data_IF_845962970391
#
_entry.id   IF_845962970391
#
_cell.length_a   1.000
_cell.length_b   1.000
_cell.length_c   1.000
_cell.angle_alpha   90.00
_cell.angle_beta   90.00
_cell.angle_gamma   90.00
#
_symmetry.space_group_name_H-M   'P 1'
#
loop_
_entity.id
_entity.type
_entity.pdbx_description
1 polymer ?
#
# COMPACT_ATOMS: atom_id res chain seq x y z
N UNK A 1 -16.87 12.69 2.62
CA UNK A 1 -15.33 12.14 2.76
C UNK A 1 -15.78 11.03 3.36
N UNK A 2 -16.03 9.32 3.08
CA UNK A 2 -16.06 8.52 3.68
C UNK A 2 -14.67 7.28 3.67
N UNK A 3 -14.30 7.01 4.59
CA UNK A 3 -13.17 6.05 5.16
C UNK A 3 -14.40 4.51 4.94
N UNK A 4 -14.50 3.75 4.24
CA UNK A 4 -14.59 2.61 4.51
C UNK A 4 -13.84 1.24 4.40
N UNK A 5 -13.55 0.12 5.12
CA UNK A 5 -13.26 -0.78 4.85
C UNK A 5 -13.45 -1.97 2.91
N UNK A 6 -12.11 -1.67 2.43
CA UNK A 6 -12.28 -2.44 0.84
C UNK A 6 -12.53 -3.66 0.94
N UNK A 7 -13.46 -3.75 -0.20
CA UNK A 7 -14.10 -4.71 -0.46
C UNK A 7 -13.07 -5.59 -1.85
N UNK A 8 -12.42 -6.72 -1.10
CA UNK A 8 -11.18 -7.07 -2.48
C UNK A 8 -11.78 -7.02 -3.93
N UNK A 9 -13.21 -8.22 -3.92
CA UNK A 9 -13.88 -8.58 -5.16
C UNK A 9 -14.23 -7.06 -5.62
N UNK A 10 -14.79 -5.81 -5.27
CA UNK A 10 -15.47 -5.10 -6.15
C UNK A 10 -14.38 -3.71 -6.19
N UNK A 11 -12.87 -3.66 -5.51
CA UNK A 11 -12.41 -2.70 -5.40
C UNK A 11 -10.93 -2.93 -5.94
N UNK A 12 -11.31 -4.41 -6.58
CA UNK A 12 -9.72 -4.98 -7.28
C UNK A 12 -9.38 -4.26 -8.24
N UNK A 13 -10.32 -3.74 -9.22
CA UNK A 13 -10.06 -3.78 -10.44
C UNK A 13 -10.06 -1.86 -10.44
N UNK A 14 -10.47 -1.02 -9.34
CA UNK A 14 -9.29 0.07 -9.31
C UNK A 14 -8.50 0.30 -8.59
N UNK A 15 -8.14 -0.42 -7.29
CA UNK A 15 -6.54 -0.59 -7.16
C UNK A 15 -5.54 -0.89 -8.16
N UNK A 16 -5.62 -2.04 -9.14
CA UNK A 16 -5.52 -2.08 -10.48
C UNK A 16 -5.23 -0.98 -11.22
N UNK A 17 -6.20 -0.11 -11.21
CA UNK A 17 -6.21 0.89 -12.40
C UNK A 17 -5.17 2.21 -11.89
N UNK A 18 -5.43 2.08 -10.45
CA UNK A 18 -4.42 3.54 -10.02
C UNK A 18 -2.82 2.79 -9.98
N UNK A 19 -2.29 1.72 -9.54
CA UNK A 19 -1.30 1.00 -9.65
C UNK A 19 -0.62 1.25 -10.85
N UNK A 20 -1.58 0.64 -12.34
CA UNK A 20 -0.92 0.69 -13.74
C UNK A 20 -0.77 2.29 -14.03
N UNK A 21 -1.65 2.71 -13.30
CA UNK A 21 -1.77 4.99 -13.67
C UNK A 21 -0.49 5.58 -13.06
N UNK A 22 -0.19 4.93 -12.17
CA UNK A 22 1.11 5.62 -11.02
C UNK A 22 2.47 4.34 -11.83
N UNK A 23 2.66 3.32 -12.49
CA UNK A 23 3.48 2.67 -13.35
C UNK A 23 4.02 1.57 -11.99
N UNK A 24 3.01 1.71 -10.95
CA UNK A 24 3.20 0.26 -9.94
C UNK A 24 3.27 -0.76 -10.08
N UNK A 25 4.21 -1.39 -9.37
CA UNK A 25 3.80 -3.38 -9.63
C UNK A 25 2.31 -3.89 -9.36
N UNK A 26 1.48 -4.91 -9.77
CA UNK A 26 0.12 -5.50 -9.46
C UNK A 26 -0.09 -6.33 -8.63
N UNK A 27 -0.54 -6.24 -7.48
CA UNK A 27 -0.12 -7.07 -6.73
C UNK A 27 -1.86 -8.58 -7.25
N UNK A 28 -1.68 -9.75 -7.21
CA UNK A 28 -2.69 -10.37 -7.54
C UNK A 28 -3.33 -10.25 -6.39
N UNK A 29 -4.59 -10.58 -6.98
CA UNK A 29 -6.00 -10.62 -5.95
C UNK A 29 -5.95 -11.13 -4.20
N UNK A 30 -5.44 -12.36 -4.63
CA UNK A 30 -5.67 -13.27 -3.70
C UNK A 30 -4.24 -12.87 -2.74
N UNK A 31 -3.42 -12.37 -3.00
CA UNK A 31 -2.34 -11.62 -2.27
C UNK A 31 -2.54 -10.64 -1.84
N UNK A 32 -3.46 -9.90 -1.67
CA UNK A 32 -3.70 -8.59 -1.67
C UNK A 32 -4.40 -8.81 0.63
N UNK A 33 -4.16 -8.24 1.16
CA UNK A 33 -4.89 -8.68 2.71
C UNK A 33 -6.37 -8.30 2.78
N UNK A 34 -7.14 -9.10 3.25
CA UNK A 34 -8.71 -8.89 3.53
C UNK A 34 -8.81 -7.66 4.29
N UNK A 35 -7.87 -7.15 5.24
CA UNK A 35 -8.42 -5.77 5.61
C UNK A 35 -7.46 -4.47 4.43
N UNK A 36 -8.68 -3.31 4.80
CA UNK A 36 -7.42 -2.54 4.44
C UNK A 36 -8.89 -1.18 4.22
N UNK A 37 -8.45 0.20 3.90
CA UNK A 37 -9.34 0.81 3.86
C UNK A 37 -9.21 1.85 2.44
N UNK A 38 -10.29 2.09 1.98
CA UNK A 38 -10.71 2.87 0.88
C UNK A 38 -11.21 4.19 1.20
N UNK A 39 -11.28 5.07 0.97
CA UNK A 39 -11.58 6.41 0.89
C UNK A 39 -12.25 6.88 -0.25
N UNK A 40 -13.62 7.65 0.07
CA UNK A 40 -14.49 8.16 -0.83
C UNK A 40 -14.77 9.35 -0.58
N UNK A 41 -14.90 10.41 -1.67
CA UNK A 41 -15.31 11.34 -1.52
C UNK A 41 -16.48 11.55 -2.79
N UNK A 42 -18.03 12.43 -2.50
CA UNK A 42 -19.10 12.28 -3.32
C UNK A 42 -19.16 10.67 -3.81
N UNK A 43 -19.27 9.49 -3.37
CA UNK A 43 -19.35 7.89 -3.35
C UNK A 43 -18.12 7.35 -4.73
N UNK A 44 -16.92 8.20 -4.63
CA UNK A 44 -15.71 7.97 -5.46
C UNK A 44 -14.73 7.73 -4.94
N UNK A 45 -13.95 6.72 -5.54
CA UNK A 45 -13.01 6.34 -4.14
C UNK A 45 -11.71 7.12 -4.60
N UNK A 46 -10.96 7.82 -3.69
CA UNK A 46 -9.96 8.75 -4.41
C UNK A 46 -8.51 8.15 -3.69
N UNK A 47 -8.35 7.11 -2.70
CA UNK A 47 -7.58 6.60 -1.93
C UNK A 47 -7.80 5.28 -1.32
N UNK A 48 -6.79 4.47 -1.13
CA UNK A 48 -6.73 2.98 -0.66
C UNK A 48 -5.46 2.51 -0.15
N UNK A 49 -5.96 1.79 0.90
CA UNK A 49 -4.18 0.98 1.61
C UNK A 49 -4.90 0.06 2.15
N UNK A 50 -4.13 -1.06 2.13
CA UNK A 50 -4.15 -2.62 3.17
C UNK A 50 -3.46 -2.61 4.45
N UNK A 51 -4.00 -3.48 4.82
CA UNK A 51 -2.98 -4.34 6.28
C UNK A 51 -3.09 -5.79 6.28
N UNK A 52 -1.86 -6.15 6.11
CA UNK A 52 -1.55 -7.34 6.58
C UNK A 52 -1.23 -7.81 8.10
N UNK A 53 -2.05 -8.82 8.39
CA UNK A 53 -1.89 -8.82 10.22
C UNK A 53 -1.27 -10.28 9.96
N UNK A 54 0.20 -10.20 10.88
CA UNK A 54 0.74 -10.89 11.08
C UNK A 54 0.07 -12.21 11.81
N UNK A 55 0.26 -13.63 11.60
CA UNK A 55 -0.79 -15.01 12.18
C UNK A 55 0.36 -15.12 13.41
N UNK A 56 -0.48 -15.46 14.36
CA UNK A 56 0.01 -15.73 15.48
C UNK A 56 0.87 -14.37 16.18
N UNK A 57 0.66 -13.20 16.00
CA UNK A 57 1.92 -12.05 16.03
C UNK A 57 0.64 -10.83 16.90
N UNK A 58 1.38 -9.98 17.42
CA UNK A 58 0.85 -8.65 17.01
C UNK A 58 1.78 -7.53 16.40
N UNK A 59 2.34 -7.58 15.20
CA UNK A 59 2.79 -6.95 14.32
C UNK A 59 1.85 -7.26 13.16
N UNK A 60 1.77 -5.98 12.48
CA UNK A 60 1.28 -5.81 11.06
C UNK A 60 1.78 -5.17 10.05
N UNK A 61 1.48 -5.25 8.66
CA UNK A 61 2.31 -4.54 7.42
C UNK A 61 1.40 -3.59 7.07
N UNK A 62 1.56 -2.28 7.45
CA UNK A 62 0.75 -1.34 5.85
C UNK A 62 1.01 -1.56 4.93
N UNK A 63 0.63 -1.30 3.83
CA UNK A 63 1.14 -1.98 2.33
C UNK A 63 0.38 -1.30 1.03
N UNK A 64 0.26 -0.89 0.11
CA UNK A 64 -0.04 -0.90 -0.95
C UNK A 64 -1.24 0.26 -1.47
N UNK A 65 -0.45 1.32 0.00
CA UNK A 65 -0.89 2.78 -0.08
C UNK A 65 -1.04 3.15 -1.25
N UNK A 66 -1.91 3.83 -2.40
CA UNK A 66 -1.94 4.26 -3.53
C UNK A 66 -3.41 5.07 -3.79
N UNK A 67 -3.57 6.24 -4.69
CA UNK A 67 -4.15 7.14 -5.25
C UNK A 67 -4.73 7.16 -6.40
N UNK A 68 -6.10 7.87 -6.50
CA UNK A 68 -6.61 8.19 -8.17
C UNK A 68 -5.74 9.61 -8.30
N UNK A 69 -4.73 9.15 -9.47
CA UNK A 69 -3.98 10.01 -10.15
C UNK A 69 -4.76 11.31 -10.83
N UNK A 70 -5.96 10.92 -11.07
CA UNK A 70 -6.99 12.23 -11.96
C UNK A 70 -7.87 13.03 -10.36
N UNK A 71 -7.78 12.65 -9.37
CA UNK A 71 -8.17 13.79 -8.07
C UNK A 71 -7.68 14.87 -7.53
N UNK A 72 -8.17 15.56 -7.11
CA UNK A 72 -8.32 17.05 -6.83
C UNK A 72 -6.76 16.48 -5.97
N UNK A 73 -5.69 17.33 -5.67
CA UNK A 73 -4.55 16.91 -4.65
C UNK A 73 -5.09 17.58 -3.44
N UNK A 74 -5.79 18.57 -3.48
CA UNK A 74 -6.37 18.62 -1.86
C UNK A 74 -7.14 17.54 -1.50
N UNK A 75 -7.85 16.99 -2.51
CA UNK A 75 -8.79 15.87 -1.42
C UNK A 75 -8.12 14.70 -1.37
N UNK A 76 -7.03 14.69 -2.07
CA UNK A 76 -5.65 13.48 -1.99
C UNK A 76 -4.94 13.24 -0.29
N UNK A 77 -5.02 15.00 -0.41
CA UNK A 77 -3.95 15.06 0.95
C UNK A 77 -5.16 14.59 2.29
N UNK A 78 -6.12 15.32 2.36
CA UNK A 78 -7.08 15.08 3.23
C UNK A 78 -7.50 12.68 3.40
N UNK A 79 -7.88 12.69 2.31
CA UNK A 79 -7.95 11.08 2.02
C UNK A 79 -7.34 10.38 2.28
N UNK A 80 -5.79 10.37 2.49
CA UNK A 80 -4.50 10.21 3.00
C UNK A 80 -4.45 9.93 4.07
N UNK A 81 -4.77 11.05 4.39
CA UNK A 81 -5.00 11.37 6.06
C UNK A 81 -5.87 10.24 7.11
N UNK A 82 -6.79 10.31 6.07
CA UNK A 82 -7.67 9.28 6.82
C UNK A 82 -8.02 7.75 6.49
N UNK A 83 -7.48 7.81 5.26
CA UNK A 83 -7.12 5.92 4.98
C UNK A 83 -5.92 5.55 5.91
N UNK A 84 -4.75 6.68 6.30
CA UNK A 84 -3.52 5.96 6.92
C UNK A 84 -4.26 5.87 8.47
N UNK A 85 -4.86 7.20 9.24
CA UNK A 85 -5.34 6.78 10.52
C UNK A 85 -6.59 5.80 10.50
N UNK A 86 -7.48 5.58 9.68
CA UNK A 86 -8.13 4.42 9.71
C UNK A 86 -7.50 3.38 9.46
N UNK A 87 -6.35 2.78 8.92
CA UNK A 87 -5.40 1.38 8.87
C UNK A 87 -5.20 1.69 10.07
N UNK A 88 -4.33 2.30 10.75
CA UNK A 88 -3.81 2.35 12.47
C UNK A 88 -4.79 1.64 13.75
N UNK A 89 -6.04 2.56 12.90
CA UNK A 89 -7.20 2.40 13.99
C UNK A 89 -7.50 0.68 14.01
N UNK A 90 -7.78 0.28 12.69
CA UNK A 90 -8.35 -1.01 11.89
C UNK A 90 -7.21 -2.10 12.81
N UNK A 91 -5.59 -1.74 12.90
CA UNK A 91 -4.39 -2.41 12.99
C UNK A 91 -5.17 -2.46 15.22
N UNK A 92 -4.70 -1.30 15.45
CA UNK A 92 -5.83 -1.34 17.21
C UNK A 92 -6.42 -1.93 17.52
N UNK A 93 -7.66 -2.27 16.45
CA UNK A 93 -8.85 -3.20 16.80
C UNK A 93 -8.25 -4.48 17.21
N UNK A 94 -7.69 -4.96 16.16
CA UNK A 94 -7.24 -6.92 15.93
C UNK A 94 -6.10 -6.70 17.54
N UNK A 95 -5.44 -5.62 17.75
CA UNK A 95 -4.58 -6.14 18.89
C UNK A 95 -3.19 -6.25 18.25
N UNK A 96 -3.11 -5.61 17.39
CA UNK A 96 -1.72 -5.43 17.05
C UNK A 96 -1.35 -3.87 18.05
N UNK A 97 -0.19 -4.20 18.20
CA UNK A 97 0.99 -3.37 18.63
C UNK A 97 2.02 -2.39 18.17
N UNK A 98 2.51 -3.19 16.76
CA UNK A 98 3.26 -2.50 16.10
C UNK A 98 2.94 -2.45 14.51
N UNK A 99 2.67 -1.42 13.55
CA UNK A 99 2.74 -1.87 12.01
C UNK A 99 3.84 -1.06 11.50
N UNK A 100 4.46 -1.70 10.74
CA UNK A 100 5.63 -1.61 9.70
C UNK A 100 5.55 -1.31 8.40
N UNK A 101 5.98 -0.31 7.78
CA UNK A 101 5.35 -0.08 6.27
C UNK A 101 6.71 0.16 5.68
N UNK A 102 6.72 -0.20 4.43
CA UNK A 102 8.08 0.29 3.63
C UNK A 102 8.46 0.51 2.59
N UNK A 103 8.23 1.91 2.11
CA UNK A 103 8.03 2.82 0.78
C UNK A 103 9.33 3.60 0.16
N UNK A 104 9.23 3.62 -1.06
CA UNK A 104 10.19 4.88 -1.10
C UNK A 104 9.47 6.24 -2.14
N UNK A 105 8.67 6.05 -1.89
CA UNK A 105 8.15 7.65 -1.95
C UNK A 105 7.86 8.48 -0.89
N UNK A 106 9.22 9.52 -1.18
CA UNK A 106 9.24 10.67 -0.71
C UNK A 106 7.67 11.49 0.29
N UNK A 107 7.30 11.60 -0.42
CA UNK A 107 5.38 12.33 -0.29
C UNK A 107 5.25 11.29 1.38
N UNK A 108 5.25 9.98 1.04
CA UNK A 108 4.91 9.44 2.09
C UNK A 108 5.69 9.37 3.62
N UNK A 109 6.95 9.24 3.38
CA UNK A 109 8.19 9.31 4.12
C UNK A 109 8.00 10.58 5.07
N UNK A 110 7.60 12.15 4.66
CA UNK A 110 7.17 12.88 5.35
C UNK A 110 6.08 13.05 5.92
N UNK A 111 4.90 12.64 5.07
CA UNK A 111 3.57 12.08 6.19
C UNK A 111 3.66 10.94 6.76
N UNK A 112 4.37 10.64 6.76
CA UNK A 112 4.10 9.15 8.15
C UNK A 112 4.92 10.04 9.67
N UNK A 113 6.07 10.41 9.34
CA UNK A 113 6.39 11.09 10.32
C UNK A 113 5.89 12.23 10.83
N UNK A 114 5.26 13.05 10.27
CA UNK A 114 4.59 14.68 10.40
C UNK A 114 3.01 14.25 10.60
N UNK A 115 2.55 12.93 10.44
CA UNK A 115 1.26 13.22 11.13
C UNK A 115 0.55 11.59 11.23
N UNK A 116 1.40 10.87 11.29
CA UNK A 116 0.98 9.38 11.67
C UNK A 116 1.87 9.16 12.88
N UNK A 117 3.02 9.41 13.66
CA UNK A 117 3.56 9.66 14.59
C UNK A 117 4.34 8.15 14.70
N UNK A 118 4.63 7.62 13.09
CA UNK A 118 5.71 6.99 12.67
C UNK A 118 6.94 7.41 12.67
N UNK A 119 8.29 6.06 13.17
CA UNK A 119 9.56 6.59 13.53
C UNK A 119 10.29 5.84 12.22
N UNK A 120 11.51 6.64 11.62
CA UNK A 120 12.41 6.13 10.39
C UNK A 120 13.09 5.33 11.52
N UNK A 121 12.85 3.72 11.10
CA UNK A 121 13.72 2.72 11.85
C UNK A 121 15.01 2.53 10.46
N UNK A 122 14.68 2.72 9.26
CA UNK A 122 16.10 2.47 8.15
C UNK A 122 15.85 2.78 7.04
N UNK A 123 16.93 3.32 6.45
CA UNK A 123 16.70 3.51 4.79
C UNK A 123 17.71 2.30 4.04
N UNK A 124 17.56 3.03 2.80
CA UNK A 124 18.63 2.26 1.98
C UNK A 124 18.47 0.76 1.84
N UNK A 125 16.71 0.10 2.16
CA UNK A 125 16.29 -0.93 1.98
C UNK A 125 16.33 -1.48 0.73
N UNK A 126 16.78 -2.53 0.15
CA UNK A 126 16.29 -3.58 -1.26
C UNK A 126 15.07 -4.75 -0.67
N UNK A 127 13.77 -4.22 -1.27
CA UNK A 127 13.08 -5.46 -1.37
C UNK A 127 13.33 -6.46 -2.41
N UNK A 128 13.17 -7.61 -2.08
CA UNK A 128 13.24 -8.91 -2.71
C UNK A 128 11.34 -9.72 -3.07
N UNK A 129 11.38 -10.38 -3.99
CA UNK A 129 9.97 -11.13 -3.62
C UNK A 129 10.45 -12.48 -4.40
N UNK A 130 9.79 -13.31 -4.01
CA UNK A 130 9.80 -14.98 -4.67
C UNK A 130 8.15 -15.57 -4.99
N UNK A 131 8.06 -16.13 -6.34
CA UNK A 131 6.89 -16.25 -6.63
C UNK A 131 7.20 -18.00 -6.54
N UNK A 132 6.67 -18.48 -5.18
CA UNK A 132 7.28 -19.68 -4.80
C UNK A 132 6.64 -21.16 -5.70
N UNK A 133 5.43 -20.78 -6.44
CA UNK A 133 4.94 -21.73 -7.58
C UNK A 133 5.15 -21.29 -8.98
N UNK A 134 5.78 -20.16 -9.08
CA UNK A 134 5.92 -19.71 -10.42
C UNK A 134 4.41 -19.49 -11.05
N UNK A 135 3.44 -19.05 -10.32
CA UNK A 135 2.02 -18.87 -10.73
C UNK A 135 2.19 -17.75 -11.80
N UNK A 136 2.90 -16.76 -11.30
CA UNK A 136 2.45 -15.23 -11.27
C UNK A 136 4.17 -15.14 -11.83
N UNK A 137 5.15 -15.61 -12.36
CA UNK A 137 6.62 -15.10 -13.45
C UNK A 137 5.84 -14.13 -14.34
N UNK A 138 4.99 -14.14 -14.84
CA UNK A 138 4.81 -13.30 -16.65
C UNK A 138 4.22 -12.05 -16.42
N UNK A 139 3.45 -12.15 -14.87
CA UNK A 139 3.39 -11.32 -14.31
C UNK A 139 3.67 -10.10 -13.19
N UNK A 140 4.39 -10.25 -13.22
CA UNK A 140 5.83 -9.75 -11.88
C UNK A 140 6.05 -8.36 -12.64
N UNK A 141 5.54 -7.39 -12.48
CA UNK A 141 6.22 -6.02 -13.00
C UNK A 141 7.10 -5.50 -12.35
N UNK A 142 7.19 -6.06 -11.23
CA UNK A 142 8.03 -5.05 -9.55
C UNK A 142 9.75 -5.42 -9.99
N UNK A 143 9.79 -5.46 -10.99
CA UNK A 143 11.36 -5.80 -11.16
C UNK A 143 11.71 -4.27 -11.40
N UNK A 144 12.59 -3.43 -9.95
CA UNK A 144 13.25 -2.35 -10.57
C UNK A 144 14.25 -1.92 -11.74
N UNK A 145 14.43 -1.03 -12.49
CA UNK A 145 15.35 -0.64 -13.00
C UNK A 145 16.42 -1.01 -12.65
N UNK A 146 16.72 -0.79 -11.15
CA UNK A 146 19.13 -1.09 -10.58
C UNK A 146 19.20 -2.26 -10.81
N UNK A 147 18.17 -3.35 -10.66
CA UNK A 147 18.21 -4.78 -10.93
C UNK A 147 18.69 -5.03 -12.62
N UNK A 148 18.05 -4.02 -13.29
CA UNK A 148 18.44 -4.09 -14.90
C UNK A 148 19.72 -3.61 -14.73
N UNK A 149 20.43 -3.33 -14.44
CA UNK A 149 21.71 -2.16 -14.64
C UNK A 149 23.31 -3.57 -13.75
N UNK A 150 22.45 -3.86 -13.02
CA UNK A 150 23.48 -4.93 -12.76
C UNK A 150 23.54 -6.42 -13.36
N UNK A 151 22.18 -6.94 -13.99
CA UNK A 151 22.73 -7.95 -14.63
C UNK A 151 23.31 -7.64 -16.23
N UNK A 152 23.16 -6.11 -16.46
CA UNK A 152 24.34 -5.99 -17.77
C UNK A 152 25.54 -5.41 -17.43
N UNK A 153 26.05 -5.66 -16.47
CA UNK A 153 27.30 -5.08 -15.69
C UNK A 153 28.00 -6.51 -15.73
N UNK A 154 27.75 -7.84 -15.21
CA UNK A 154 27.79 -9.10 -15.18
C UNK A 154 28.16 -9.72 -16.20
#
# INVERSE_FOLDING_TARGET
MLARNWDRDKDYDTLVKWWTEWEFGTVPKECLPPAGIIVEVDGKPVCAGGLYIGEGTQFAFMEWIVTDKDAEPRNVHKCLKLCIDGIMALAKDRGMKLVYTATKEQALHKRYQKYHDMVLTESNVKTFLRDLDGAYSEDLTWISDDEQIEEHNK
#
